data_IF_565712110729
#
_entry.id   IF_565712110729
#
_cell.length_a   1.000
_cell.length_b   1.000
_cell.length_c   1.000
_cell.angle_alpha   90.00
_cell.angle_beta   90.00
_cell.angle_gamma   90.00
#
_symmetry.space_group_name_H-M   'P 1'
#
loop_
_entity.id
_entity.type
_entity.pdbx_description
1 polymer ?
#
# COMPACT_ATOMS: atom_id res chain seq x y z
N UNK A 1 5.67 -25.66 -4.12
CA UNK A 1 5.30 -25.31 -3.29
C UNK A 1 6.28 -24.30 -2.16
N UNK A 2 7.60 -25.15 -2.59
CA UNK A 2 8.83 -24.47 -1.82
C UNK A 2 9.29 -23.11 -2.48
N UNK A 3 8.92 -22.87 -3.68
CA UNK A 3 9.03 -21.67 -4.83
C UNK A 3 8.41 -20.35 -4.60
N UNK A 4 6.96 -20.69 -4.11
CA UNK A 4 6.21 -19.57 -3.73
C UNK A 4 6.54 -19.18 -2.22
N UNK A 5 6.54 -19.91 -1.16
CA UNK A 5 7.36 -19.55 0.11
C UNK A 5 8.65 -18.73 -0.15
N UNK A 6 9.69 -19.06 -1.04
CA UNK A 6 10.91 -18.07 -1.21
C UNK A 6 10.69 -17.10 -1.62
N UNK A 7 9.44 -16.47 -2.83
CA UNK A 7 9.11 -15.66 -3.23
C UNK A 7 8.55 -14.24 -2.93
N UNK A 8 7.56 -15.05 -1.42
CA UNK A 8 6.94 -14.80 -0.72
C UNK A 8 8.55 -13.42 0.30
N UNK A 9 8.73 -14.52 0.78
CA UNK A 9 10.11 -14.24 1.65
C UNK A 9 10.73 -13.03 1.04
N UNK A 10 11.47 -13.16 -0.26
CA UNK A 10 12.33 -12.50 -1.08
C UNK A 10 11.37 -10.97 -1.25
N UNK A 11 10.30 -10.90 -1.16
CA UNK A 11 9.34 -10.27 -1.43
C UNK A 11 8.78 -9.25 -0.16
N UNK A 12 9.02 -9.77 1.36
CA UNK A 12 8.78 -9.25 1.96
C UNK A 12 9.74 -7.67 2.39
N UNK A 13 11.62 -8.15 1.80
CA UNK A 13 12.21 -7.06 2.26
C UNK A 13 11.85 -5.60 1.80
N UNK A 14 10.33 -5.62 0.78
CA UNK A 14 9.98 -4.49 0.24
C UNK A 14 8.99 -3.65 1.06
N UNK A 15 8.56 -4.60 2.19
CA UNK A 15 7.43 -4.17 3.06
C UNK A 15 7.88 -3.85 4.49
N UNK A 16 9.81 -3.70 4.56
CA UNK A 16 10.29 -3.69 5.86
C UNK A 16 9.82 -2.17 6.18
N UNK A 17 9.62 -1.86 7.81
CA UNK A 17 9.49 -0.88 8.36
C UNK A 17 7.75 -0.48 8.15
N UNK A 18 6.72 -1.14 7.59
CA UNK A 18 5.44 -0.73 7.72
C UNK A 18 5.16 -0.72 9.03
N UNK A 19 4.35 0.33 9.52
CA UNK A 19 4.04 0.51 10.46
C UNK A 19 4.66 0.83 11.84
N UNK A 20 6.13 0.61 11.48
CA UNK A 20 7.00 1.10 12.33
C UNK A 20 7.73 2.21 12.38
N UNK A 21 7.97 2.64 10.94
CA UNK A 21 9.29 3.79 10.63
C UNK A 21 8.24 4.74 10.05
N UNK A 22 8.57 5.69 9.99
CA UNK A 22 7.74 6.83 9.11
C UNK A 22 7.39 6.75 8.17
N UNK A 23 6.32 6.94 7.39
CA UNK A 23 5.77 6.80 6.23
C UNK A 23 6.31 7.51 5.12
N UNK A 24 7.79 7.14 4.17
CA UNK A 24 8.36 8.04 3.47
C UNK A 24 8.28 7.66 1.98
N UNK A 25 8.43 8.56 1.29
CA UNK A 25 8.79 8.34 -0.11
C UNK A 25 9.53 6.56 -0.80
N UNK A 26 10.50 6.77 -0.03
CA UNK A 26 11.26 5.26 -0.10
C UNK A 26 10.57 4.40 0.28
N UNK A 27 9.57 3.82 1.10
CA UNK A 27 9.15 3.15 1.45
C UNK A 27 7.96 3.10 0.50
N UNK A 28 7.30 3.86 0.28
CA UNK A 28 6.26 3.88 -0.96
C UNK A 28 6.80 3.78 -2.17
N UNK A 29 8.07 3.77 -2.72
CA UNK A 29 8.76 3.23 -3.63
C UNK A 29 8.84 1.91 -3.68
N UNK A 30 9.87 1.63 -2.28
CA UNK A 30 9.58 -0.05 -2.27
C UNK A 30 8.38 -1.16 -2.02
N UNK A 31 7.15 -0.34 -1.79
CA UNK A 31 5.95 -0.97 -2.20
C UNK A 31 5.50 -0.70 -3.44
N UNK A 32 5.45 0.23 -4.39
CA UNK A 32 5.09 0.07 -5.66
C UNK A 32 6.03 -1.09 -6.37
N UNK A 33 7.46 -1.20 -5.98
CA UNK A 33 8.05 -2.29 -6.72
C UNK A 33 7.67 -3.73 -6.15
N UNK A 34 7.24 -3.72 -4.81
CA UNK A 34 6.70 -4.84 -4.88
C UNK A 34 5.19 -5.29 -5.25
N UNK A 35 4.29 -4.69 -5.67
CA UNK A 35 3.37 -4.54 -6.64
C UNK A 35 3.46 -4.42 -8.29
N UNK A 36 4.72 -3.66 -8.79
CA UNK A 36 5.16 -4.68 -9.84
C UNK A 36 5.58 -5.85 -9.74
N UNK A 37 6.49 -6.43 -9.38
CA UNK A 37 6.87 -7.93 -9.08
C UNK A 37 5.48 -9.21 -8.79
N UNK A 38 4.53 -8.63 -8.18
CA UNK A 38 3.29 -9.49 -7.47
C UNK A 38 2.61 -9.42 -9.50
N UNK A 39 2.63 -8.93 -10.15
CA UNK A 39 2.10 -8.34 -11.37
C UNK A 39 2.40 -9.32 -12.07
N UNK A 40 3.98 -8.87 -12.61
CA UNK A 40 4.71 -8.75 -13.77
C UNK A 40 6.25 -9.94 -13.28
N UNK A 41 6.27 -10.44 -13.93
CA UNK A 41 7.78 -11.54 -14.55
C UNK A 41 8.57 -10.23 -14.65
N UNK A 42 8.44 -9.22 -14.73
CA UNK A 42 9.75 -8.36 -15.47
C UNK A 42 9.32 -7.25 -14.63
N UNK A 43 10.26 -7.21 -13.48
CA UNK A 43 10.15 -5.77 -12.58
C UNK A 43 10.51 -4.53 -12.27
N UNK A 44 11.18 -4.02 -13.43
CA UNK A 44 12.01 -2.82 -13.88
C UNK A 44 10.88 -2.03 -14.66
N UNK A 45 9.79 -2.12 -14.18
CA UNK A 45 9.06 -0.67 -15.26
C UNK A 45 8.33 0.01 -14.07
N UNK A 46 8.08 1.42 -14.01
CA UNK A 46 6.99 2.47 -13.14
C UNK A 46 5.73 1.50 -13.42
N UNK A 47 5.04 1.61 -12.33
CA UNK A 47 3.83 1.34 -12.36
C UNK A 47 2.77 1.94 -13.27
N UNK A 48 2.91 3.02 -13.32
CA UNK A 48 1.88 4.05 -14.57
C UNK A 48 2.63 3.04 -15.81
N UNK A 49 4.02 3.21 -16.66
CA UNK A 49 3.86 2.83 -17.29
C UNK A 49 3.39 1.01 -17.59
N UNK A 50 3.37 0.62 -16.65
CA UNK A 50 2.81 -1.34 -16.20
C UNK A 50 1.76 -1.16 -17.04
N UNK A 51 0.77 -0.33 -15.63
CA UNK A 51 -0.26 -0.24 -16.16
C UNK A 51 -0.89 0.30 -17.44
N UNK A 52 -0.44 1.06 -18.45
CA UNK A 52 -0.38 1.54 -19.47
C UNK A 52 -0.46 0.38 -20.72
N UNK A 53 0.78 -0.60 -20.18
CA UNK A 53 0.98 -1.93 -20.99
C UNK A 53 -0.14 -2.88 -20.71
N UNK A 54 -0.74 -3.43 -19.29
CA UNK A 54 -1.51 -4.25 -19.42
C UNK A 54 -3.14 -3.81 -19.64
N UNK A 55 -3.34 -2.01 -19.65
CA UNK A 55 -4.76 -1.79 -19.46
C UNK A 55 -5.79 -2.59 -21.48
N UNK A 56 -4.29 -2.52 -22.20
CA UNK A 56 -4.82 -3.18 -23.78
C UNK A 56 -5.01 -4.61 -23.40
N UNK A 57 -4.50 -5.48 -23.02
CA UNK A 57 -4.79 -7.26 -22.81
C UNK A 57 -5.64 -7.41 -21.20
N UNK A 58 -5.58 -6.64 -20.68
CA UNK A 58 -6.43 -7.34 -19.43
C UNK A 58 -7.48 -6.46 -18.81
N UNK A 59 -8.64 -7.43 -18.20
CA UNK A 59 -9.67 -6.88 -17.26
C UNK A 59 -9.28 -5.93 -16.46
N UNK A 60 -10.29 -4.59 -15.98
CA UNK A 60 -9.79 -4.46 -15.10
C UNK A 60 -9.50 -4.97 -13.11
N UNK A 61 -10.57 -5.67 -13.17
CA UNK A 61 -9.68 -7.05 -11.82
C UNK A 61 -8.72 -7.04 -11.68
N UNK A 62 -8.20 -7.39 -13.14
CA UNK A 62 -6.20 -7.94 -13.23
C UNK A 62 -5.60 -6.48 -13.55
N UNK A 63 -6.24 -5.39 -13.31
CA UNK A 63 -4.58 -4.29 -13.55
C UNK A 63 -4.11 -3.82 -12.28
N UNK A 64 -3.28 -3.69 -11.51
CA UNK A 64 -2.75 -3.33 -10.69
C UNK A 64 -3.33 -1.77 -10.61
N UNK A 65 -2.73 -1.48 -9.11
CA UNK A 65 -3.36 0.03 -8.60
C UNK A 65 -2.68 0.63 -8.82
N UNK A 66 -3.38 1.92 -8.98
CA UNK A 66 -3.31 3.48 -9.82
C UNK A 66 -1.83 3.82 -8.61
N UNK A 67 -1.00 4.67 -9.04
CA UNK A 67 0.23 5.15 -8.14
C UNK A 67 -0.24 5.96 -7.05
N UNK A 68 -1.47 6.63 -7.46
CA UNK A 68 -2.21 7.01 -6.66
C UNK A 68 -3.16 6.31 -5.63
N UNK A 69 -4.05 5.36 -6.01
CA UNK A 69 -4.11 4.37 -5.36
C UNK A 69 -3.47 3.62 -4.58
N UNK A 70 -2.63 3.09 -4.56
CA UNK A 70 -1.64 2.77 -3.97
C UNK A 70 -1.11 3.19 -2.41
N UNK A 71 -0.67 4.67 -3.12
CA UNK A 71 -0.59 5.42 -2.03
C UNK A 71 -1.50 5.42 -0.98
N UNK A 72 -2.46 5.85 -1.39
CA UNK A 72 -3.73 5.89 0.28
C UNK A 72 -4.20 4.53 0.19
N UNK A 73 -4.29 3.13 -0.40
CA UNK A 73 -4.41 2.19 0.09
C UNK A 73 -2.73 1.94 0.99
N UNK A 74 -1.72 2.44 1.00
CA UNK A 74 -0.90 2.00 1.81
C UNK A 74 -0.42 2.60 2.83
N UNK A 75 -0.73 4.20 2.61
CA UNK A 75 -1.48 5.18 3.79
C UNK A 75 -2.09 4.40 5.03
N UNK A 76 -3.59 4.17 4.60
CA UNK A 76 -4.35 3.36 5.37
C UNK A 76 -3.71 2.04 5.83
N UNK A 77 -3.29 1.06 5.40
CA UNK A 77 -2.72 -0.11 5.99
C UNK A 77 -1.67 0.12 6.59
N UNK A 78 -0.95 1.18 6.94
CA UNK A 78 0.11 1.92 7.51
C UNK A 78 -0.35 2.11 8.72
N UNK A 79 -1.46 2.81 9.15
CA UNK A 79 -2.10 3.46 10.05
C UNK A 79 -2.86 2.63 10.74
N UNK A 80 -3.42 1.45 9.86
CA UNK A 80 -4.04 0.18 10.51
C UNK A 80 -3.09 -0.66 11.35
N UNK A 81 -1.71 -0.68 11.28
CA UNK A 81 -0.61 -1.64 11.64
C UNK A 81 -0.13 -0.57 12.83
N UNK A 82 0.19 0.51 12.88
CA UNK A 82 -0.08 1.67 14.24
C UNK A 82 -1.16 0.93 15.02
N UNK A 83 -2.35 1.11 14.66
CA UNK A 83 -3.56 0.40 15.85
C UNK A 83 -3.31 -0.64 16.41
N UNK A 84 -2.38 -1.55 15.24
CA UNK A 84 -2.63 -2.79 15.70
C UNK A 84 -0.81 -3.04 16.87
N UNK A 85 -0.30 -2.31 17.00
CA UNK A 85 1.31 -2.62 17.43
C UNK A 85 0.59 -1.80 18.40
N UNK A 86 -0.16 -0.73 18.86
CA UNK A 86 -0.36 0.05 20.28
C UNK A 86 -1.64 -0.82 20.56
N UNK A 87 -2.17 -2.22 20.36
CA UNK A 87 -3.31 -2.72 20.71
C UNK A 87 -3.61 -3.20 22.08
N UNK A 88 -2.43 -3.41 22.49
CA UNK A 88 -2.68 -3.55 24.24
C UNK A 88 -2.25 -1.99 25.02
N UNK A 89 -2.29 -1.32 24.75
CA UNK A 89 -2.03 0.02 25.34
C UNK A 89 -3.61 0.64 25.42
N UNK A 90 -4.34 0.92 26.76
CA UNK A 90 -5.72 1.22 27.02
C UNK A 90 -5.98 2.89 26.54
N UNK A 91 -5.16 3.39 25.97
CA UNK A 91 -5.11 4.93 25.71
C UNK A 91 -3.80 5.57 24.65
N UNK A 92 -3.82 4.02 23.47
CA UNK A 92 -2.57 4.72 22.74
C UNK A 92 -2.80 6.08 22.12
N UNK A 93 -1.53 6.71 21.92
CA UNK A 93 -1.90 8.08 21.31
C UNK A 93 -1.21 7.54 19.66
N UNK A 94 -2.26 7.62 18.88
CA UNK A 94 -2.84 7.69 17.62
C UNK A 94 -2.39 8.99 16.61
N UNK A 95 -1.28 8.64 15.67
CA UNK A 95 -1.66 10.36 14.79
C UNK A 95 -2.73 10.26 14.31
N UNK A 96 -2.70 11.73 13.60
CA UNK A 96 -4.20 12.04 13.28
C UNK A 96 -4.66 10.74 11.54
N UNK A 97 -5.80 10.20 11.49
CA UNK A 97 -6.05 9.45 10.62
C UNK A 97 -6.40 10.10 9.42
N UNK A 98 -6.56 11.43 9.42
CA UNK A 98 -6.51 12.35 8.10
C UNK A 98 -5.20 12.11 7.41
N UNK A 99 -4.54 12.41 7.95
CA UNK A 99 -2.89 12.20 7.43
C UNK A 99 -2.87 10.52 6.32
N UNK A 100 -3.51 9.97 7.35
CA UNK A 100 -3.45 8.13 6.41
C UNK A 100 -4.06 8.17 5.55
N UNK A 101 -4.79 8.96 4.42
CA UNK A 101 -5.57 8.60 4.01
C UNK A 101 -7.24 8.50 3.69
N UNK A 102 -8.10 9.05 4.83
CA UNK A 102 -8.92 9.27 4.86
C UNK A 102 -9.43 10.40 5.21
N UNK A 103 -10.65 10.90 4.90
CA UNK A 103 -11.34 12.16 5.14
C UNK A 103 -12.42 11.96 6.24
N UNK A 104 -12.91 13.55 7.27
CA UNK A 104 -13.74 12.94 8.28
C UNK A 104 -14.76 14.24 7.33
N UNK A 105 -16.20 13.37 7.57
CA UNK A 105 -16.82 14.51 7.24
C UNK A 105 -17.58 15.36 8.10
N UNK A 106 -18.65 15.92 7.81
CA UNK A 106 -19.32 17.28 8.60
C UNK A 106 -20.10 16.65 9.87
N UNK A 107 -19.98 14.90 9.69
CA UNK A 107 -21.09 14.01 10.78
C UNK A 107 -19.84 13.33 11.71
N UNK A 108 -18.44 13.82 10.94
CA UNK A 108 -17.26 12.62 12.28
C UNK A 108 -17.07 11.49 11.35
N UNK A 109 -17.93 10.77 10.66
CA UNK A 109 -17.60 9.14 9.60
C UNK A 109 -15.89 9.61 8.94
N UNK A 110 -15.45 8.43 8.86
CA UNK A 110 -14.19 8.13 8.21
C UNK A 110 -14.62 7.77 7.03
N UNK A 111 -14.48 8.21 6.32
CA UNK A 111 -14.63 8.09 4.14
C UNK A 111 -13.21 8.22 3.68
N UNK A 112 -12.68 6.80 3.35
CA UNK A 112 -11.57 6.71 2.38
C UNK A 112 -11.08 8.20 1.26
N UNK A 113 -10.36 8.51 1.21
CA UNK A 113 -10.13 9.36 -0.01
C UNK A 113 -10.25 8.41 -1.11
N UNK A 114 -11.04 8.93 -2.05
CA UNK A 114 -10.79 8.28 -3.29
C UNK A 114 -10.55 9.51 -3.85
N UNK A 115 -10.03 8.70 -5.18
CA UNK A 115 -9.29 9.28 -6.35
C UNK A 115 -10.34 8.95 -7.62
N UNK A 116 -10.55 10.19 -8.46
CA UNK A 116 -10.84 10.65 -9.85
C UNK A 116 -10.69 9.51 -10.52
#
# INVERSE_FOLDING_TARGET
MLENLLGILYLNRYLDGIGIDDFSEMMLKNIQIFVVKLYSKNPNTSIKLFIGLLASSSTIANLPPTEDSLRFHSLRAYYQTKVWLNSLEPCPKLPNIADYGWKIDNEGNYNPIQIQ
#
